data_IF_188010499466
#
_entry.id   IF_188010499466
#
_cell.length_a   1.000
_cell.length_b   1.000
_cell.length_c   1.000
_cell.angle_alpha   90.00
_cell.angle_beta   90.00
_cell.angle_gamma   90.00
#
_symmetry.space_group_name_H-M   'P 1'
#
loop_
_entity.id
_entity.type
_entity.pdbx_description
1 polymer ?
#
# COMPACT_ATOMS: atom_id res chain seq x y z
N UNK A 1 0.86 -14.81 -4.14
CA UNK A 1 -0.15 -14.54 -5.40
C UNK A 1 0.18 -13.06 -5.17
N UNK A 2 -0.10 -12.32 -6.17
CA UNK A 2 0.17 -10.78 -6.51
C UNK A 2 -1.05 -9.73 -6.18
N UNK A 3 -0.54 -8.93 -5.64
CA UNK A 3 -1.55 -8.13 -5.27
C UNK A 3 -2.08 -7.19 -6.85
N UNK A 4 -3.22 -7.15 -6.78
CA UNK A 4 -3.96 -6.33 -8.04
C UNK A 4 -3.82 -4.96 -7.64
N UNK A 5 -3.40 -3.77 -8.88
CA UNK A 5 -3.36 -2.33 -8.62
C UNK A 5 -4.27 -2.22 -9.69
N UNK A 6 -5.05 -1.22 -9.50
CA UNK A 6 -5.87 -0.43 -10.15
C UNK A 6 -5.85 0.99 -10.33
N UNK A 7 -5.24 1.74 -11.45
CA UNK A 7 -5.16 3.19 -11.34
C UNK A 7 -6.27 3.79 -11.47
N UNK A 8 -6.88 4.64 -10.51
CA UNK A 8 -8.54 5.46 -10.84
C UNK A 8 -8.25 7.03 -10.87
N UNK A 9 -7.16 7.66 -11.14
CA UNK A 9 -7.04 8.74 -11.44
C UNK A 9 -5.25 8.74 -11.76
N UNK A 10 -5.50 9.22 -12.76
CA UNK A 10 -4.09 9.87 -13.32
C UNK A 10 -4.00 11.42 -14.20
N UNK A 11 -3.43 11.92 -13.50
CA UNK A 11 -3.52 13.70 -13.80
C UNK A 11 -1.79 14.14 -13.95
N UNK A 12 -1.95 15.11 -14.22
CA UNK A 12 -0.47 15.98 -13.88
C UNK A 12 -0.14 16.84 -12.08
N UNK A 13 -1.00 15.67 -11.71
CA UNK A 13 -0.76 16.64 -10.00
C UNK A 13 -0.97 15.32 -9.12
N UNK A 14 -1.77 14.23 -9.68
CA UNK A 14 -1.81 12.69 -8.71
C UNK A 14 -1.86 11.94 -9.68
N UNK A 15 -1.61 10.97 -8.35
CA UNK A 15 -2.31 9.08 -9.33
C UNK A 15 -2.66 8.58 -8.04
N UNK A 16 -3.73 8.08 -8.41
CA UNK A 16 -4.75 7.44 -6.98
C UNK A 16 -4.46 5.97 -7.96
N UNK A 17 -4.07 5.15 -7.22
CA UNK A 17 -4.17 3.86 -7.04
C UNK A 17 -4.99 2.82 -6.28
N UNK A 18 -5.99 2.08 -6.32
CA UNK A 18 -6.41 1.36 -5.70
C UNK A 18 -5.91 -0.21 -5.30
N UNK A 19 -5.38 -0.47 -4.38
CA UNK A 19 -4.47 -1.62 -4.11
C UNK A 19 -5.41 -2.67 -3.55
N UNK A 20 -5.48 -4.05 -3.93
CA UNK A 20 -6.31 -5.37 -3.34
C UNK A 20 -4.76 -6.40 -2.80
N UNK A 21 -5.23 -6.64 -1.94
CA UNK A 21 -4.01 -7.67 -1.20
C UNK A 21 -5.56 -9.04 -0.95
N UNK A 22 -5.50 -10.13 -1.79
CA UNK A 22 -5.78 -11.44 -1.21
C UNK A 22 -5.22 -11.93 0.15
N UNK A 23 -5.96 -12.89 1.24
CA UNK A 23 -5.09 -13.13 2.30
C UNK A 23 -3.75 -13.60 1.23
N UNK A 24 -2.38 -13.70 2.01
CA UNK A 24 -1.17 -14.09 1.79
C UNK A 24 -0.49 -13.23 0.44
N UNK A 25 -1.35 -12.31 -0.48
CA UNK A 25 -0.85 -11.54 -1.51
C UNK A 25 0.45 -10.45 -1.00
N UNK A 26 1.36 -9.93 -2.13
CA UNK A 26 2.33 -8.67 -1.77
C UNK A 26 2.20 -8.11 -2.63
N UNK A 27 2.94 -6.85 -2.73
CA UNK A 27 3.13 -6.07 -3.84
C UNK A 27 4.87 -6.24 -4.52
N UNK A 28 5.25 -6.91 -3.71
CA UNK A 28 6.68 -7.44 -4.54
C UNK A 28 7.62 -5.98 -3.84
N UNK A 29 9.15 -6.08 -3.99
CA UNK A 29 9.60 -5.31 -3.88
C UNK A 29 9.58 -4.17 -4.76
N UNK A 30 9.24 -2.93 -4.25
CA UNK A 30 8.96 -1.64 -4.78
C UNK A 30 9.92 -0.72 -4.58
N UNK A 31 10.19 0.75 -4.79
CA UNK A 31 10.92 2.07 -4.62
C UNK A 31 9.15 3.43 -4.93
N UNK A 32 8.71 3.34 -4.04
CA UNK A 32 8.37 4.88 -3.98
C UNK A 32 8.57 6.07 -4.51
N UNK A 33 7.90 6.61 -5.83
CA UNK A 33 8.86 7.86 -6.65
C UNK A 33 8.01 9.00 -6.50
N UNK A 34 7.30 8.80 -5.53
CA UNK A 34 6.82 10.10 -4.80
C UNK A 34 6.53 10.61 -3.61
N UNK A 35 6.49 11.46 -2.68
CA UNK A 35 5.60 10.71 -1.29
C UNK A 35 4.08 10.81 -1.72
N UNK A 36 3.26 9.98 -0.70
CA UNK A 36 2.10 9.68 -0.69
C UNK A 36 1.19 9.84 0.17
N UNK A 37 0.06 9.54 0.09
CA UNK A 37 -1.38 8.93 1.44
C UNK A 37 -1.34 7.86 1.18
N UNK A 38 -1.66 7.03 2.23
CA UNK A 38 -2.60 6.04 2.37
C UNK A 38 -3.65 6.01 2.55
N UNK A 39 -4.99 5.74 2.25
CA UNK A 39 -6.26 5.86 2.85
C UNK A 39 -6.60 4.11 2.60
N UNK A 40 -6.57 3.62 3.90
CA UNK A 40 -6.83 2.39 4.59
C UNK A 40 -8.66 2.05 3.84
N UNK A 41 -8.97 1.30 3.55
CA UNK A 41 -10.28 1.09 2.85
C UNK A 41 -10.92 -0.32 4.02
N UNK A 42 -9.89 -1.17 4.47
CA UNK A 42 -10.13 -2.13 5.64
C UNK A 42 -9.33 -2.12 6.92
N UNK A 43 -9.86 -2.22 7.60
CA UNK A 43 -9.24 -2.29 9.02
C UNK A 43 -7.77 -3.95 8.90
N UNK A 44 -6.90 -3.90 9.47
CA UNK A 44 -6.28 -4.93 9.43
C UNK A 44 -4.74 -4.82 9.74
N UNK A 45 -3.85 -5.92 9.86
CA UNK A 45 -2.61 -5.57 9.76
C UNK A 45 -1.72 -6.11 7.90
N UNK A 46 -1.40 -5.20 8.04
CA UNK A 46 -0.30 -5.35 6.72
C UNK A 46 1.18 -5.65 7.32
N UNK A 47 2.07 -6.24 6.88
CA UNK A 47 3.15 -7.15 6.30
C UNK A 47 4.39 -6.41 5.73
N UNK A 48 4.91 -5.57 6.44
CA UNK A 48 6.01 -5.06 5.78
C UNK A 48 7.02 -5.69 5.86
N UNK A 49 8.25 -5.63 4.13
CA UNK A 49 9.72 -6.36 4.23
C UNK A 49 10.46 -5.23 3.77
N UNK A 50 11.49 -5.30 4.53
CA UNK A 50 11.87 -4.37 4.36
C UNK A 50 13.53 -4.60 4.05
N UNK A 51 14.34 -4.03 3.05
CA UNK A 51 15.67 -4.44 2.44
C UNK A 51 16.21 -4.87 4.07
N UNK A 52 17.06 -5.94 3.84
CA UNK A 52 18.06 -6.43 4.70
C UNK A 52 17.45 -7.90 6.03
N UNK A 53 15.88 -8.20 5.36
CA UNK A 53 15.36 -8.95 5.91
C UNK A 53 14.30 -8.48 7.39
N UNK A 54 14.46 -7.12 7.76
CA UNK A 54 13.49 -7.12 8.28
C UNK A 54 12.15 -6.87 8.26
N UNK A 55 11.32 -7.22 9.00
CA UNK A 55 9.97 -7.63 8.97
C UNK A 55 9.58 -6.37 10.11
N UNK A 56 8.09 -5.95 9.54
CA UNK A 56 7.16 -5.39 10.71
C UNK A 56 5.44 -5.51 10.35
N UNK A 57 4.95 -5.59 11.25
CA UNK A 57 3.92 -5.46 11.42
C UNK A 57 2.74 -4.23 11.25
N UNK A 58 2.15 -3.98 10.86
CA UNK A 58 1.77 -2.36 10.49
C UNK A 58 0.16 -2.14 10.71
N UNK A 59 -0.73 -1.79 12.32
CA UNK A 59 -2.14 -1.76 12.02
C UNK A 59 -2.44 -0.87 10.85
N UNK A 60 -3.74 -1.60 10.42
CA UNK A 60 -4.27 -0.36 9.37
C UNK A 60 -5.85 0.12 10.29
N UNK A 61 -6.30 0.99 9.81
CA UNK A 61 -7.30 1.14 10.31
C UNK A 61 -8.20 1.73 9.05
N UNK A 62 -9.77 1.55 8.83
CA UNK A 62 -10.18 1.83 7.63
C UNK A 62 -10.95 3.79 7.86
N UNK A 63 -10.25 4.47 6.93
CA UNK A 63 -10.68 5.69 6.87
C UNK A 63 -9.30 6.75 7.77
N UNK A 64 -8.55 5.73 8.27
CA UNK A 64 -7.46 6.45 9.39
C UNK A 64 -6.19 6.79 8.21
N UNK A 65 -5.86 7.80 7.14
CA UNK A 65 -5.19 8.17 6.68
C UNK A 65 -3.72 8.69 7.02
N UNK A 66 -2.80 8.42 6.39
CA UNK A 66 -1.53 8.82 6.74
C UNK A 66 -0.54 9.21 5.52
N UNK A 67 0.01 9.96 5.80
CA UNK A 67 2.06 10.20 4.87
C UNK A 67 2.61 9.08 4.77
N UNK A 68 3.69 9.19 4.40
CA UNK A 68 4.50 8.31 4.14
C UNK A 68 5.71 8.93 3.14
#
# INVERSE_FOLDING_TARGET
>A
MGATSTVQVDNDRVVVTEWRLAPGANTGFHVHQRDYVVIPLTTGVLRLEEPGGVVREVPLEAGASYAR
#
